data_IF_382807873780
#
_entry.id   IF_382807873780
#
_cell.length_a   1.000
_cell.length_b   1.000
_cell.length_c   1.000
_cell.angle_alpha   90.00
_cell.angle_beta   90.00
_cell.angle_gamma   90.00
#
_symmetry.space_group_name_H-M   'P 1'
#
loop_
_entity.id
_entity.type
_entity.pdbx_description
1 polymer ?
#
# COMPACT_ATOMS: atom_id res chain seq x y z
N UNK A 1 7.10 -1.77 -4.58
CA UNK A 1 6.86 -1.35 -2.82
C UNK A 1 8.22 -1.93 -2.30
N UNK A 2 9.47 -0.83 -1.95
CA UNK A 2 10.55 -1.29 -1.37
C UNK A 2 10.36 -1.60 0.04
N UNK A 3 11.37 -2.55 0.76
CA UNK A 3 11.15 -3.67 2.02
C UNK A 3 12.11 -3.74 3.09
N UNK A 4 12.31 -3.36 4.23
CA UNK A 4 13.15 -3.29 4.81
C UNK A 4 14.40 -2.28 4.61
N UNK A 5 14.76 -2.08 3.54
CA UNK A 5 16.18 -1.79 3.21
C UNK A 5 15.75 -1.47 1.48
N UNK A 6 16.35 0.03 1.02
CA UNK A 6 16.73 0.78 0.04
C UNK A 6 16.55 -0.55 -1.11
N UNK A 7 17.50 -1.17 -0.86
CA UNK A 7 17.53 -2.06 -2.40
C UNK A 7 16.66 -3.03 -2.29
N UNK A 8 16.18 -3.95 -1.45
CA UNK A 8 15.34 -4.53 -1.28
C UNK A 8 13.67 -4.24 -1.67
N UNK A 9 13.55 -4.56 -3.16
CA UNK A 9 11.80 -4.77 -3.93
C UNK A 9 11.20 -5.52 -3.36
N UNK A 10 10.01 -5.38 -2.62
CA UNK A 10 8.74 -7.00 -3.09
C UNK A 10 8.14 -7.04 -4.45
N UNK A 11 8.66 -8.45 -4.85
CA UNK A 11 8.63 -8.66 -6.08
C UNK A 11 6.79 -9.00 -6.20
N UNK A 12 6.18 -9.25 -7.29
CA UNK A 12 4.58 -9.16 -7.60
C UNK A 12 3.90 -8.59 -6.60
N UNK A 13 4.14 -7.52 -6.22
CA UNK A 13 3.42 -6.37 -5.35
C UNK A 13 3.02 -4.70 -5.61
N UNK A 14 2.04 -5.14 -6.69
CA UNK A 14 1.66 -3.69 -7.55
C UNK A 14 1.00 -2.83 -6.59
N UNK A 15 1.78 -1.65 -5.89
CA UNK A 15 0.70 -1.10 -4.89
C UNK A 15 0.65 0.19 -5.71
N UNK A 16 -0.60 0.77 -5.80
CA UNK A 16 -1.00 2.16 -6.32
C UNK A 16 -1.33 2.89 -5.33
N UNK A 17 -0.57 3.56 -4.72
CA UNK A 17 -0.79 4.30 -3.56
C UNK A 17 -0.87 5.73 -3.58
N UNK A 18 -0.59 6.34 -4.55
CA UNK A 18 -0.82 7.95 -4.31
C UNK A 18 -1.85 8.46 -5.87
N UNK A 19 -2.67 8.98 -5.62
CA UNK A 19 -4.09 9.43 -6.47
C UNK A 19 -3.96 10.75 -6.53
N UNK A 20 -4.07 11.45 -7.91
CA UNK A 20 -4.21 12.86 -7.75
C UNK A 20 -5.40 13.17 -8.62
N UNK A 21 -5.79 14.41 -8.66
CA UNK A 21 -7.20 15.02 -9.63
C UNK A 21 -6.56 16.44 -9.62
N UNK A 22 -7.44 16.77 -10.87
CA UNK A 22 -7.27 18.27 -10.77
C UNK A 22 -8.41 18.89 -9.51
N UNK A 23 -7.90 19.99 -8.99
CA UNK A 23 -9.27 20.42 -7.55
C UNK A 23 -10.07 20.55 -7.65
N UNK A 24 -10.58 21.36 -8.98
CA UNK A 24 -12.04 21.24 -9.38
C UNK A 24 -12.99 19.95 -9.89
N UNK A 25 -12.23 18.92 -9.99
CA UNK A 25 -12.52 17.36 -9.66
C UNK A 25 -12.69 16.73 -8.43
N UNK A 26 -12.45 17.10 -7.50
CA UNK A 26 -12.02 16.61 -6.03
C UNK A 26 -13.26 16.63 -5.42
N UNK A 27 -13.81 15.57 -4.91
CA UNK A 27 -15.03 15.65 -4.06
C UNK A 27 -14.86 15.62 -2.62
N UNK A 28 -13.93 14.81 -2.54
CA UNK A 28 -13.51 15.05 -1.38
C UNK A 28 -11.73 14.12 -0.92
N UNK A 29 -11.29 14.38 -0.22
CA UNK A 29 -10.43 13.09 0.70
C UNK A 29 -9.87 11.81 0.24
N UNK A 30 -11.54 11.44 1.12
CA UNK A 30 -11.89 9.64 0.96
C UNK A 30 -12.15 9.41 -0.03
N UNK A 31 -12.93 10.64 -1.07
CA UNK A 31 -13.24 9.98 -2.47
C UNK A 31 -12.30 9.82 -3.37
N UNK A 32 -11.23 10.50 -3.34
CA UNK A 32 -10.04 10.37 -4.19
C UNK A 32 -8.85 9.03 -3.58
N UNK A 33 -9.29 8.68 -2.07
CA UNK A 33 -8.72 7.42 -2.05
C UNK A 33 -9.85 5.98 -2.13
N UNK A 34 -10.80 5.88 -2.23
CA UNK A 34 -11.42 5.18 -2.45
C UNK A 34 -11.82 4.68 -3.63
N UNK A 35 -11.09 5.67 -4.92
CA UNK A 35 -11.52 5.21 -6.29
C UNK A 35 -10.56 4.00 -6.45
N UNK A 36 -11.18 2.71 -7.31
CA UNK A 36 -10.50 1.78 -7.89
C UNK A 36 -9.73 1.80 -8.75
N UNK A 37 -8.05 1.27 -8.37
CA UNK A 37 -7.22 1.04 -9.32
C UNK A 37 -6.87 0.10 -10.26
N UNK A 38 -8.02 0.31 -10.79
CA UNK A 38 -8.49 -0.92 -12.58
C UNK A 38 -8.88 0.33 -13.39
N UNK A 39 -8.17 -0.23 -14.72
CA UNK A 39 -9.48 0.40 -15.82
C UNK A 39 -10.13 -0.98 -16.13
N UNK A 40 -11.45 0.34 -16.35
CA UNK A 40 -12.47 -0.73 -17.46
C UNK A 40 -12.31 -0.43 -18.47
N UNK A 41 -13.54 -1.17 -18.94
CA UNK A 41 -13.53 -1.22 -20.80
C UNK A 41 -14.86 -0.62 -20.57
N UNK A 42 -14.55 -0.35 -22.09
CA UNK A 42 -15.81 0.89 -22.22
C UNK A 42 -17.09 0.15 -22.38
N UNK A 43 -17.13 -1.15 -22.54
CA UNK A 43 -18.42 -1.56 -22.64
C UNK A 43 -19.51 -1.51 -20.97
N UNK A 44 -18.20 -1.14 -20.16
CA UNK A 44 -18.73 -1.58 -18.53
C UNK A 44 -20.00 -0.38 -18.50
N UNK A 45 -21.01 -0.60 -18.37
CA UNK A 45 -22.16 0.40 -17.99
C UNK A 45 -22.76 0.80 -16.24
N UNK A 46 -21.94 -0.08 -15.54
CA UNK A 46 -21.67 0.11 -14.41
C UNK A 46 -20.59 0.80 -13.96
N UNK A 47 -19.57 1.58 -14.82
CA UNK A 47 -19.02 2.68 -14.39
C UNK A 47 -19.72 4.08 -14.21
N UNK A 48 -20.62 4.09 -15.32
CA UNK A 48 -21.81 5.27 -15.08
C UNK A 48 -21.89 5.22 -13.97
N UNK A 49 -22.39 4.82 -13.32
CA UNK A 49 -23.10 4.86 -12.10
C UNK A 49 -22.05 4.90 -10.95
N UNK A 50 -21.21 4.44 -11.14
CA UNK A 50 -20.39 3.95 -9.72
C UNK A 50 -19.44 5.70 -9.71
N UNK A 51 -19.08 6.13 -8.22
CA UNK A 51 -18.57 6.66 -7.69
C UNK A 51 -17.52 6.45 -7.33
N UNK A 52 -16.76 5.34 -7.36
CA UNK A 52 -15.53 4.85 -7.50
C UNK A 52 -14.61 4.24 -8.28
N UNK A 53 -15.42 3.69 -9.94
CA UNK A 53 -15.12 3.14 -10.83
C UNK A 53 -14.97 4.08 -12.07
N UNK A 54 -14.15 4.76 -12.45
CA UNK A 54 -13.69 5.69 -13.63
C UNK A 54 -12.66 4.91 -14.86
N UNK A 55 -13.22 5.51 -15.66
CA UNK A 55 -12.60 4.80 -17.41
C UNK A 55 -11.68 5.14 -17.62
N UNK A 56 -11.49 6.71 -17.58
CA UNK A 56 -10.35 8.00 -17.82
C UNK A 56 -9.48 7.58 -16.34
N UNK A 57 -8.71 6.52 -16.31
CA UNK A 57 -7.58 6.47 -14.82
C UNK A 57 -6.73 6.64 -15.87
N UNK A 58 -5.88 7.46 -15.63
CA UNK A 58 -4.20 7.47 -15.99
C UNK A 58 -3.19 6.78 -14.85
N UNK A 59 -2.46 5.63 -15.34
CA UNK A 59 -1.50 5.18 -14.52
C UNK A 59 0.57 5.77 -14.86
N UNK A 60 0.79 6.58 -14.21
CA UNK A 60 2.14 6.96 -14.09
C UNK A 60 2.81 5.87 -13.98
N UNK A 61 3.41 5.22 -14.18
CA UNK A 61 4.69 4.46 -14.66
C UNK A 61 5.77 5.22 -13.77
N UNK A 62 6.42 3.93 -12.77
CA UNK A 62 7.48 4.41 -12.01
C UNK A 62 7.08 6.15 -11.15
N UNK A 63 5.61 6.13 -11.40
CA UNK A 63 5.51 7.76 -10.31
C UNK A 63 5.48 8.17 -9.42
N UNK A 64 6.45 7.05 -8.59
CA UNK A 64 6.80 7.05 -6.78
C UNK A 64 7.11 5.70 -5.94
N UNK A 65 7.74 5.64 -5.10
CA UNK A 65 8.28 4.78 -4.19
C UNK A 65 7.47 4.40 -2.90
N UNK A 66 7.06 3.45 -2.95
CA UNK A 66 6.48 3.16 -1.52
C UNK A 66 7.40 2.32 -0.69
N UNK A 67 7.60 3.22 0.76
CA UNK A 67 8.89 2.34 1.81
C UNK A 67 8.23 1.34 2.86
N UNK A 68 8.09 0.63 3.21
CA UNK A 68 7.99 0.03 4.26
C UNK A 68 8.78 -0.53 4.83
N UNK A 69 8.96 -0.81 6.34
CA UNK A 69 9.91 -1.26 7.85
C UNK A 69 11.18 -0.43 7.34
N UNK A 70 11.53 0.55 6.58
CA UNK A 70 12.98 1.16 6.61
C UNK A 70 13.30 1.41 8.15
N UNK A 71 13.56 0.68 8.94
CA UNK A 71 13.77 0.64 10.52
C UNK A 71 14.39 -0.31 11.01
N UNK A 72 15.12 -0.11 12.44
CA UNK A 72 15.58 -1.48 12.73
C UNK A 72 14.67 -2.60 12.74
N UNK A 73 14.53 -3.86 13.66
CA UNK A 73 14.07 -4.73 14.16
C UNK A 73 13.04 -4.16 15.30
N UNK A 74 13.58 -3.44 16.33
CA UNK A 74 13.12 -3.24 17.85
C UNK A 74 12.22 -2.26 17.21
N UNK A 75 12.06 -0.80 16.42
CA UNK A 75 11.49 0.09 15.78
C UNK A 75 10.10 -0.65 15.16
N UNK A 76 10.48 -1.28 14.14
CA UNK A 76 9.28 -2.44 13.54
C UNK A 76 8.68 -2.93 14.63
N UNK A 77 9.01 -3.50 15.45
CA UNK A 77 8.03 -4.16 16.86
C UNK A 77 7.52 -3.48 17.41
N UNK A 78 7.83 -2.12 17.85
CA UNK A 78 7.27 -0.65 18.03
C UNK A 78 6.15 -0.44 17.52
N UNK A 79 6.54 -0.53 16.26
CA UNK A 79 5.46 0.13 15.29
C UNK A 79 4.25 -1.30 14.82
N UNK A 80 4.58 -2.24 14.95
CA UNK A 80 3.45 -3.35 14.65
C UNK A 80 2.82 -3.21 16.03
N UNK A 81 2.98 -3.18 17.36
CA UNK A 81 2.22 -2.86 18.33
C UNK A 81 1.47 -1.82 18.75
N UNK A 82 1.95 -0.55 18.06
CA UNK A 82 1.23 0.40 18.08
C UNK A 82 0.18 0.68 16.62
N UNK A 83 0.15 0.01 16.00
CA UNK A 83 -0.62 0.08 14.62
C UNK A 83 -2.35 -0.80 14.73
N UNK A 84 -3.25 -0.03 14.22
CA UNK A 84 -4.76 0.06 14.12
C UNK A 84 -5.15 -1.31 14.64
N UNK A 85 -3.82 -2.82 13.14
CA UNK A 85 -4.55 -4.10 13.95
C UNK A 85 -3.52 -4.73 14.17
N UNK A 86 -2.79 -4.09 15.99
CA UNK A 86 -2.08 -4.83 16.22
C UNK A 86 -2.65 -6.03 17.21
N UNK A 87 -3.48 -6.15 16.93
CA UNK A 87 -4.44 -7.96 17.19
C UNK A 87 -3.67 -8.74 16.55
N UNK A 88 -3.60 -8.95 15.53
CA UNK A 88 -3.03 -9.30 14.22
C UNK A 88 -1.46 -10.23 15.07
N UNK A 89 -0.75 -8.92 15.16
CA UNK A 89 0.24 -9.07 16.01
C UNK A 89 0.35 -9.61 17.22
N UNK A 90 -0.53 -9.24 18.30
CA UNK A 90 -0.27 -9.50 19.46
C UNK A 90 -1.14 -11.50 19.38
N UNK A 91 -2.03 -12.01 18.33
CA UNK A 91 -1.96 -13.20 18.59
C UNK A 91 -0.60 -13.74 18.29
N UNK A 92 0.24 -13.62 17.15
CA UNK A 92 1.22 -14.32 16.55
C UNK A 92 2.65 -13.57 16.69
N UNK A 93 2.82 -13.18 17.95
CA UNK A 93 4.05 -11.89 18.06
C UNK A 93 5.48 -12.93 17.52
N UNK A 94 5.70 -11.75 16.91
CA UNK A 94 7.48 -12.86 16.04
C UNK A 94 8.65 -12.04 17.04
N UNK A 95 8.24 -11.12 17.42
CA UNK A 95 9.22 -10.19 18.17
C UNK A 95 10.83 -10.13 17.19
N UNK A 96 11.10 -9.33 18.48
CA UNK A 96 12.44 -8.34 17.35
C UNK A 96 13.32 -9.67 16.78
N UNK A 97 14.04 -10.62 17.68
CA UNK A 97 14.89 -11.78 17.12
C UNK A 97 14.21 -12.08 15.74
N UNK A 98 12.87 -12.52 15.49
CA UNK A 98 12.13 -13.32 14.80
C UNK A 98 11.88 -12.05 13.52
N UNK A 99 11.94 -10.66 13.78
CA UNK A 99 12.14 -9.86 12.50
C UNK A 99 13.42 -10.05 12.00
N UNK A 100 14.40 -9.49 12.93
CA UNK A 100 15.84 -9.79 12.36
C UNK A 100 16.01 -10.99 10.98
N UNK A 101 15.13 -11.96 11.59
CA UNK A 101 15.59 -13.42 10.84
C UNK A 101 14.62 -12.85 9.54
N UNK A 102 13.66 -12.44 9.51
CA UNK A 102 13.06 -12.36 8.27
C UNK A 102 13.31 -11.26 7.23
N UNK A 103 14.24 -10.06 8.27
CA UNK A 103 14.90 -9.30 7.53
C UNK A 103 16.14 -9.84 7.01
N UNK A 104 16.65 -10.97 7.31
CA UNK A 104 18.14 -11.77 6.91
C UNK A 104 17.42 -12.81 5.65
N UNK A 105 16.47 -13.02 5.80
CA UNK A 105 16.00 -14.30 4.78
C UNK A 105 14.84 -13.97 3.96
N UNK A 106 14.95 -12.31 3.87
CA UNK A 106 14.31 -11.43 2.41
C UNK A 106 12.61 -12.05 2.88
N UNK A 107 12.32 -12.31 3.76
CA UNK A 107 10.62 -12.56 4.16
C UNK A 107 9.93 -11.58 4.01
N UNK A 108 8.73 -11.25 3.94
CA UNK A 108 7.79 -9.93 4.17
C UNK A 108 6.53 -10.11 5.48
N UNK A 109 7.03 -9.18 6.39
CA UNK A 109 5.94 -9.51 7.55
C UNK A 109 4.38 -9.63 6.94
#
# INVERSE_FOLDING_TARGET
>A
MMYYKFNLKLKDYKWVGSKACKMKNLISPQWIRNIKDKKYSWWRIDTFFSKRKYKNIFFVKDGGWHFSYLKNPKNIEKKLKSYLHHIDYDLNPVGEKGIEEMINNKKAI
#
